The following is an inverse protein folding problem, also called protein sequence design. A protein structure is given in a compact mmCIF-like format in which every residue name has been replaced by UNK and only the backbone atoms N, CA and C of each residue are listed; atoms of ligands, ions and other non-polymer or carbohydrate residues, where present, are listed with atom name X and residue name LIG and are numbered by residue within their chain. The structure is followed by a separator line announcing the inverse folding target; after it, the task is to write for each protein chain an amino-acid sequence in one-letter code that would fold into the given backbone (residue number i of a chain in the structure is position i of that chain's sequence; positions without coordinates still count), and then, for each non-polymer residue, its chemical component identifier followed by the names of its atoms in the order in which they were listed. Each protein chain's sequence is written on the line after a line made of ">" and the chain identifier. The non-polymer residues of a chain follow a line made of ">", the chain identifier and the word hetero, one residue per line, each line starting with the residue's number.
data_IF_421327146784
#
_entry.id   IF_421327146784
#
_cell.length_a   1.000
_cell.length_b   1.000
_cell.length_c   1.000
_cell.angle_alpha   90.00
_cell.angle_beta   90.00
_cell.angle_gamma   90.00
#
_symmetry.space_group_name_H-M   'P 1'
#
loop_
_entity.id
_entity.type
_entity.pdbx_description
1 polymer ?
#
# COMPACT_ATOMS: atom_id res chain seq x y z
N UNK A 1 22.17 -45.27 -60.32
CA UNK A 1 21.50 -45.94 -58.84
C UNK A 1 22.40 -45.27 -57.68
N UNK A 2 22.00 -44.09 -58.02
CA UNK A 2 22.31 -42.60 -57.31
C UNK A 2 21.37 -41.87 -56.61
N UNK A 3 21.72 -41.42 -55.67
CA UNK A 3 20.57 -40.62 -54.91
C UNK A 3 19.91 -40.67 -53.97
N UNK A 4 19.89 -42.39 -53.41
CA UNK A 4 18.86 -42.74 -52.76
C UNK A 4 19.58 -42.97 -51.21
N UNK A 5 20.69 -43.23 -50.78
CA UNK A 5 21.20 -43.39 -49.85
C UNK A 5 22.40 -42.12 -49.19
N UNK A 6 22.08 -40.81 -50.01
CA UNK A 6 22.37 -39.92 -49.73
C UNK A 6 21.38 -38.63 -48.47
N UNK A 7 19.69 -39.22 -49.08
CA UNK A 7 18.78 -38.48 -48.40
C UNK A 7 18.41 -38.94 -47.47
N UNK A 8 18.64 -40.20 -46.63
CA UNK A 8 18.27 -40.68 -45.08
C UNK A 8 19.04 -39.80 -44.55
N UNK A 9 20.38 -39.90 -44.74
CA UNK A 9 21.37 -38.82 -43.81
C UNK A 9 20.98 -37.50 -43.87
N UNK A 10 20.58 -37.00 -44.78
CA UNK A 10 20.39 -35.62 -44.51
C UNK A 10 19.13 -35.47 -43.82
N UNK A 11 18.12 -36.13 -43.50
CA UNK A 11 16.49 -36.37 -42.81
C UNK A 11 16.77 -36.23 -41.78
N UNK A 12 17.65 -37.00 -41.44
CA UNK A 12 17.87 -37.47 -39.55
C UNK A 12 18.78 -35.76 -39.08
N UNK A 13 19.31 -34.96 -39.57
CA UNK A 13 20.50 -34.09 -39.10
C UNK A 13 19.20 -32.75 -39.32
N UNK A 14 18.30 -32.85 -40.42
CA UNK A 14 17.29 -31.80 -40.63
C UNK A 14 16.00 -32.08 -39.38
N UNK A 15 15.48 -33.21 -39.22
CA UNK A 15 14.88 -33.74 -38.10
C UNK A 15 15.52 -33.56 -36.58
N UNK A 16 16.43 -33.63 -36.69
CA UNK A 16 16.81 -33.33 -35.08
C UNK A 16 17.18 -31.59 -35.15
N UNK A 17 17.69 -30.88 -36.05
CA UNK A 17 18.26 -29.38 -35.86
C UNK A 17 16.32 -28.92 -35.31
N UNK A 18 15.30 -29.00 -36.31
CA UNK A 18 14.11 -28.45 -36.10
C UNK A 18 13.12 -28.96 -35.30
N UNK A 19 13.68 -29.96 -34.73
CA UNK A 19 13.15 -30.44 -33.15
C UNK A 19 13.70 -29.79 -32.02
N UNK A 20 15.09 -29.22 -32.38
CA UNK A 20 16.03 -28.61 -31.28
C UNK A 20 15.46 -27.15 -31.23
N UNK A 21 15.09 -26.29 -32.73
CA UNK A 21 14.31 -25.34 -33.00
C UNK A 21 12.64 -25.39 -32.33
N UNK A 22 12.19 -26.13 -32.32
CA UNK A 22 10.63 -26.47 -31.82
C UNK A 22 10.42 -26.40 -30.09
N UNK A 23 11.81 -27.29 -29.96
CA UNK A 23 11.72 -27.36 -28.37
C UNK A 23 12.30 -25.49 -27.52
N UNK A 24 13.30 -24.81 -28.10
CA UNK A 24 13.64 -23.58 -27.85
C UNK A 24 12.43 -22.69 -27.73
N UNK A 25 11.84 -22.67 -28.80
CA UNK A 25 10.29 -21.76 -29.36
C UNK A 25 9.85 -22.14 -28.46
N UNK A 26 8.95 -23.65 -28.28
CA UNK A 26 7.98 -24.06 -26.81
C UNK A 26 8.48 -23.23 -25.23
N UNK A 27 10.15 -22.91 -25.12
CA UNK A 27 10.35 -22.57 -24.19
C UNK A 27 10.16 -21.52 -23.83
N UNK A 28 10.68 -20.36 -24.96
CA UNK A 28 10.63 -19.02 -24.53
C UNK A 28 9.46 -18.98 -25.20
N UNK A 29 8.14 -19.38 -25.57
CA UNK A 29 6.93 -19.30 -25.19
C UNK A 29 6.50 -19.56 -24.11
N UNK A 30 6.68 -20.50 -23.37
CA UNK A 30 6.40 -20.64 -21.61
C UNK A 30 6.96 -19.70 -20.92
N UNK A 31 8.10 -18.96 -21.11
CA UNK A 31 9.27 -18.13 -20.54
C UNK A 31 7.97 -16.90 -20.57
N UNK A 32 7.94 -16.49 -21.90
CA UNK A 32 7.18 -15.08 -22.24
C UNK A 32 5.79 -14.88 -22.07
N UNK A 33 4.63 -16.26 -21.97
CA UNK A 33 3.61 -16.01 -20.51
C UNK A 33 3.84 -15.86 -19.83
N UNK A 34 4.76 -16.74 -18.82
CA UNK A 34 5.29 -16.11 -17.53
C UNK A 34 5.71 -14.78 -17.09
N UNK A 35 6.57 -14.22 -17.98
CA UNK A 35 6.49 -12.69 -17.80
C UNK A 35 5.66 -11.90 -18.00
N UNK A 36 4.52 -12.36 -19.08
CA UNK A 36 3.41 -11.46 -19.27
C UNK A 36 2.71 -12.06 -18.12
N UNK A 37 2.46 -12.99 -17.34
CA UNK A 37 1.67 -12.95 -15.74
C UNK A 37 2.11 -12.16 -15.09
N UNK A 38 3.65 -12.48 -14.50
CA UNK A 38 4.38 -11.45 -13.63
C UNK A 38 4.07 -9.89 -14.18
N UNK A 39 4.18 -9.50 -15.54
CA UNK A 39 4.02 -8.04 -15.34
C UNK A 39 2.43 -7.72 -15.20
N UNK A 40 1.59 -8.89 -15.40
CA UNK A 40 0.50 -8.57 -15.10
C UNK A 40 0.29 -8.25 -13.55
N UNK A 41 0.57 -9.07 -13.00
CA UNK A 41 0.52 -9.27 -11.60
C UNK A 41 1.27 -8.29 -10.75
N UNK A 42 2.36 -7.83 -11.38
CA UNK A 42 2.91 -6.53 -10.93
C UNK A 42 2.72 -5.14 -11.64
N UNK A 43 2.05 -5.18 -12.49
CA UNK A 43 1.18 -4.28 -13.04
C UNK A 43 -0.60 -3.62 -12.51
N UNK A 44 -0.24 -3.97 -11.40
CA UNK A 44 -1.59 -3.21 -10.35
C UNK A 44 -1.02 -1.57 -10.22
N UNK A 45 0.07 -0.85 -10.91
CA UNK A 45 0.54 0.00 -10.88
C UNK A 45 0.30 0.75 -12.08
N UNK A 46 -1.50 1.20 -11.90
CA UNK A 46 -1.75 1.60 -13.23
C UNK A 46 -3.25 1.90 -13.34
N UNK A 47 -4.12 1.29 -11.89
CA UNK A 47 -5.15 1.43 -11.92
C UNK A 47 -6.14 2.99 -11.07
N UNK A 48 -6.24 3.95 -11.91
CA UNK A 48 -7.30 4.92 -11.38
C UNK A 48 -7.04 5.92 -10.63
N UNK A 49 -5.55 6.72 -10.67
CA UNK A 49 -6.16 8.21 -9.96
C UNK A 49 -7.70 8.73 -10.58
N UNK A 50 -8.37 8.17 -9.60
CA UNK A 50 -9.55 8.66 -9.18
C UNK A 50 -10.12 7.75 -8.00
N UNK A 51 -10.98 8.36 -7.04
CA UNK A 51 -11.36 8.35 -5.70
C UNK A 51 -10.24 6.87 -5.37
N UNK A 52 -9.64 7.48 -4.54
CA UNK A 52 -9.41 6.14 -3.39
C UNK A 52 -9.71 6.54 -2.08
N UNK A 53 -11.07 6.53 -1.55
CA UNK A 53 -11.55 6.72 -0.40
C UNK A 53 -11.95 5.29 0.37
N UNK A 54 -10.76 4.96 1.20
CA UNK A 54 -10.62 3.64 1.82
C UNK A 54 -12.00 3.65 2.50
N UNK A 55 -12.57 2.21 2.00
CA UNK A 55 -14.32 1.95 2.21
C UNK A 55 -14.04 2.09 4.13
N UNK A 56 -15.20 3.06 4.60
CA UNK A 56 -15.80 3.24 5.92
C UNK A 56 -14.14 3.96 7.18
N UNK A 57 -13.20 4.20 6.50
CA UNK A 57 -12.67 4.85 6.99
C UNK A 57 -12.36 6.33 6.91
N UNK A 58 -12.55 7.29 6.00
CA UNK A 58 -12.99 8.82 5.59
C UNK A 58 -14.19 8.79 5.70
N UNK A 59 -15.04 9.16 6.60
CA UNK A 59 -16.34 9.40 6.04
C UNK A 59 -16.75 10.85 4.96
N UNK A 60 -17.50 11.10 4.55
CA UNK A 60 -18.03 12.39 3.42
C UNK A 60 -18.23 13.49 3.99
N UNK A 61 -18.08 13.42 5.68
CA UNK A 61 -18.12 14.84 6.01
C UNK A 61 -16.77 14.97 6.95
N UNK A 62 -15.78 14.60 6.73
CA UNK A 62 -14.46 14.41 6.77
C UNK A 62 -14.01 15.99 6.15
N UNK A 63 -13.49 16.28 7.80
CA UNK A 63 -13.06 18.21 6.78
C UNK A 63 -12.12 18.11 6.22
N UNK A 64 -12.17 19.20 5.31
CA UNK A 64 -10.60 19.42 4.36
C UNK A 64 -9.79 20.13 5.37
N UNK A 65 -8.61 19.57 5.06
CA UNK A 65 -6.86 19.72 5.67
C UNK A 65 -6.97 18.89 6.75
N UNK A 66 -7.61 17.88 7.14
CA UNK A 66 -7.17 17.21 8.63
C UNK A 66 -6.33 16.13 7.83
N UNK A 67 -5.85 15.43 8.81
CA UNK A 67 -5.45 14.39 9.07
C UNK A 67 -6.31 12.58 10.55
N UNK A 68 -6.64 12.07 9.76
CA UNK A 68 -6.83 11.12 10.70
C UNK A 68 -5.81 10.57 10.38
N UNK A 69 -5.87 10.02 12.10
CA UNK A 69 -4.10 9.01 12.36
C UNK A 69 -5.07 7.62 12.86
N UNK A 70 -4.80 6.48 12.46
CA UNK A 70 -5.04 5.07 12.41
C UNK A 70 -4.72 4.38 12.56
N UNK A 71 -4.83 4.27 14.15
CA UNK A 71 -3.86 2.88 14.63
C UNK A 71 -4.73 1.54 14.18
N UNK A 72 -4.18 0.26 13.45
CA UNK A 72 -4.34 -0.67 12.98
C UNK A 72 -3.76 -2.09 14.02
N UNK A 73 -4.98 -2.56 14.42
CA UNK A 73 -4.54 -3.89 15.28
C UNK A 73 -5.50 -5.25 14.82
N UNK A 74 -4.94 -6.06 15.31
CA UNK A 74 -5.50 -7.44 14.87
C UNK A 74 -6.35 -7.61 15.95
N UNK A 75 -6.63 -9.11 16.20
CA UNK A 75 -7.58 -9.51 17.01
C UNK A 75 -6.76 -9.87 18.59
N UNK A 76 -5.64 -10.57 18.48
CA UNK A 76 -4.09 -10.60 19.59
C UNK A 76 -3.73 -9.23 19.62
N UNK A 77 -4.09 -8.76 20.97
CA UNK A 77 -3.18 -7.18 21.21
C UNK A 77 -2.25 -8.27 22.13
N UNK A 78 -0.66 -7.66 21.31
CA UNK A 78 0.26 -8.09 21.61
C UNK A 78 0.71 -6.80 22.50
N UNK A 79 2.03 -7.27 23.71
CA UNK A 79 3.12 -6.02 24.74
C UNK A 79 3.00 -4.80 23.49
N UNK A 80 3.78 -4.92 22.47
CA UNK A 80 4.50 -3.95 21.53
C UNK A 80 3.26 -2.94 21.13
N UNK A 81 2.42 -3.25 20.62
CA UNK A 81 0.68 -3.55 20.07
C UNK A 81 0.52 -2.46 21.39
N UNK A 82 0.17 -2.30 22.28
CA UNK A 82 -0.66 -1.87 23.47
C UNK A 82 0.57 -0.75 23.63
N UNK A 83 1.98 -0.38 23.76
CA UNK A 83 2.72 0.55 23.62
C UNK A 83 2.69 1.46 22.67
N UNK A 84 3.02 0.80 21.63
CA UNK A 84 2.06 1.96 20.24
C UNK A 84 1.45 2.89 20.84
N UNK A 85 -0.19 1.96 20.64
CA UNK A 85 -1.17 2.62 21.08
C UNK A 85 -0.70 3.68 22.06
N UNK A 86 -0.62 3.15 23.01
CA UNK A 86 -0.34 4.58 24.64
C UNK A 86 0.74 5.21 23.53
N UNK A 87 1.40 5.27 22.85
CA UNK A 87 2.47 6.10 22.27
C UNK A 87 1.92 7.37 21.38
N UNK A 88 0.82 6.66 20.51
CA UNK A 88 0.22 7.50 19.31
C UNK A 88 -1.01 8.05 20.16
N UNK A 89 -1.39 7.76 21.04
CA UNK A 89 -2.59 8.80 21.98
C UNK A 89 -1.66 9.59 22.53
N UNK A 90 -0.71 9.47 23.49
CA UNK A 90 -0.08 10.64 24.09
C UNK A 90 1.02 11.59 23.40
N UNK A 91 0.85 11.45 21.91
CA UNK A 91 1.68 11.89 20.79
C UNK A 91 0.40 13.10 20.34
N UNK A 92 -0.26 12.39 19.99
CA UNK A 92 -1.93 13.38 19.50
C UNK A 92 -2.41 14.39 21.09
N UNK A 93 -2.28 13.83 22.01
CA UNK A 93 -3.07 14.51 23.50
C UNK A 93 -1.56 15.82 23.38
N UNK A 94 -0.07 15.31 23.34
CA UNK A 94 0.70 16.43 23.96
C UNK A 94 0.87 17.43 22.93
N UNK A 95 0.77 16.69 21.71
CA UNK A 95 1.88 17.43 20.93
C UNK A 95 0.83 18.34 19.49
N UNK A 96 -0.33 17.95 19.39
CA UNK A 96 -1.51 18.03 18.44
C UNK A 96 -2.96 18.68 19.51
N UNK A 97 -2.77 19.08 20.93
CA UNK A 97 -3.93 19.13 21.46
C UNK A 97 -4.78 20.07 20.91
N UNK A 98 -4.49 21.09 19.87
CA UNK A 98 -5.37 21.98 19.57
C UNK A 98 -5.76 21.77 18.30
N UNK A 99 -5.01 20.73 17.73
CA UNK A 99 -5.69 20.37 16.12
C UNK A 99 -6.61 19.17 16.79
N UNK A 100 -6.21 18.59 17.86
CA UNK A 100 -7.30 17.36 18.53
C UNK A 100 -8.41 17.94 18.64
N UNK A 101 -8.82 19.18 19.44
CA UNK A 101 -9.98 19.88 19.87
C UNK A 101 -10.76 20.60 18.78
N UNK A 102 -9.73 20.79 17.58
CA UNK A 102 -10.96 21.52 16.56
C UNK A 102 -10.98 19.92 15.16
N UNK A 103 -10.66 18.82 15.55
CA UNK A 103 -10.97 18.06 14.75
C UNK A 103 -10.24 17.96 13.66
N UNK A 104 -8.90 18.68 13.57
CA UNK A 104 -8.06 19.00 12.16
C UNK A 104 -6.99 17.78 12.87
N UNK A 105 -6.87 17.16 13.79
CA UNK A 105 -6.49 15.45 13.81
C UNK A 105 -6.93 14.62 14.65
N UNK A 106 -7.48 13.30 14.14
CA UNK A 106 -7.99 12.81 14.40
C UNK A 106 -7.60 11.47 15.31
N UNK A 107 -8.10 10.51 16.40
CA UNK A 107 -7.27 9.59 15.69
C UNK A 107 -8.62 8.15 16.52
N UNK A 108 -8.15 7.14 15.08
CA UNK A 108 -9.17 6.19 14.96
C UNK A 108 -8.19 4.67 15.84
N UNK A 109 -9.07 3.76 16.57
CA UNK A 109 -8.46 2.71 16.53
C UNK A 109 -9.27 1.56 15.91
N UNK A 110 -8.73 0.61 14.78
CA UNK A 110 -9.14 -0.30 13.85
C UNK A 110 -9.18 -1.03 14.36
N UNK A 111 -9.76 -2.56 14.42
CA UNK A 111 -9.58 -3.92 14.56
C UNK A 111 -9.63 -4.58 13.18
N UNK A 112 -8.40 -4.64 12.62
CA UNK A 112 -9.17 -5.10 11.29
C UNK A 112 -9.38 -6.42 10.87
N UNK A 113 -9.22 -7.31 11.92
CA UNK A 113 -10.04 -8.40 11.85
C UNK A 113 -11.47 -9.06 12.62
N UNK A 114 -12.22 -7.19 13.20
CA UNK A 114 -13.50 -7.23 13.53
C UNK A 114 -14.18 -7.72 12.10
N UNK A 115 -15.65 -7.79 12.65
CA UNK A 115 -16.63 -8.20 11.27
C UNK A 115 -17.04 -6.24 10.96
N UNK A 116 -17.05 -7.09 9.46
CA UNK A 116 -16.85 -5.64 8.41
C UNK A 116 -15.91 -4.83 7.86
N UNK A 117 -14.77 -5.02 8.64
CA UNK A 117 -13.29 -4.63 7.99
C UNK A 117 -12.67 -5.29 7.19
N UNK A 118 -12.92 -6.18 6.49
CA UNK A 118 -12.70 -7.43 5.37
C UNK A 118 -11.98 -6.20 4.09
N UNK A 119 -12.82 -5.42 3.95
CA UNK A 119 -12.47 -4.39 2.95
C UNK A 119 -11.42 -3.68 2.84
N UNK A 120 -11.08 -3.17 3.93
CA UNK A 120 -10.26 -2.36 4.79
C UNK A 120 -9.03 -3.55 5.19
N UNK A 121 -8.93 -4.82 5.23
CA UNK A 121 -7.63 -5.68 5.55
C UNK A 121 -7.17 -6.24 4.17
N UNK A 122 -8.10 -6.24 3.40
CA UNK A 122 -7.82 -6.73 1.75
C UNK A 122 -7.26 -5.54 1.41
N UNK A 123 -7.83 -3.87 1.30
CA UNK A 123 -7.66 -3.05 0.91
C UNK A 123 -5.93 -2.62 1.01
N UNK A 124 -5.74 -2.79 2.45
CA UNK A 124 -4.37 -2.06 3.06
C UNK A 124 -3.42 -3.62 2.68
N UNK A 125 -3.71 -4.73 2.68
CA UNK A 125 -2.66 -5.99 2.66
C UNK A 125 -2.54 -6.01 4.02
N UNK A 126 -3.20 -5.81 5.02
CA UNK A 126 -2.70 -6.05 6.94
C UNK A 126 -2.57 -7.47 7.21
N UNK A 127 -1.29 -7.33 7.73
CA UNK A 127 -0.61 -9.01 8.54
C UNK A 127 -0.22 -8.64 9.57
N UNK A 128 -0.02 -7.06 10.07
CA UNK A 128 0.18 -6.57 11.63
C UNK A 128 0.04 -5.12 11.47
N UNK A 129 0.23 -5.35 13.02
CA UNK A 129 -0.62 -3.62 13.56
C UNK A 129 0.51 -2.59 13.06
N UNK A 130 -0.19 -1.70 12.42
CA UNK A 130 0.65 -0.62 12.00
C UNK A 130 -0.56 0.90 11.99
N UNK A 131 0.20 2.03 12.03
CA UNK A 131 -0.09 3.50 11.90
C UNK A 131 -0.27 3.83 10.39
N UNK A 132 -1.30 4.75 10.46
CA UNK A 132 -1.93 4.99 9.08
C UNK A 132 -2.20 6.31 9.13
N UNK A 133 -1.79 7.23 7.85
CA UNK A 133 -2.04 8.56 8.32
C UNK A 133 -2.96 9.02 6.70
N UNK A 134 -4.19 9.23 7.13
CA UNK A 134 -5.38 9.86 6.16
C UNK A 134 -5.74 11.23 6.16
N UNK A 135 -4.59 12.04 5.06
CA UNK A 135 -5.00 13.37 5.19
C UNK A 135 -6.29 13.78 3.95
N UNK A 136 -6.80 14.65 4.46
CA UNK A 136 -8.25 15.02 3.61
C UNK A 136 -7.95 16.31 2.79
N UNK A 137 -8.22 15.78 1.08
CA UNK A 137 -7.98 16.85 0.41
C UNK A 137 -9.67 17.33 -0.58
N UNK A 138 -9.57 18.55 -0.57
CA UNK A 138 -10.62 18.99 -1.42
C UNK A 138 -11.80 18.77 -1.15
N UNK A 139 -12.86 19.28 -0.33
CA UNK A 139 -13.57 18.91 0.69
C UNK A 139 -13.82 17.70 0.60
N UNK A 140 -12.85 16.80 1.04
CA UNK A 140 -13.60 15.68 1.24
C UNK A 140 -13.32 14.40 -0.18
N UNK A 141 -12.99 15.18 -1.15
CA UNK A 141 -12.93 14.87 -2.60
C UNK A 141 -11.69 13.01 -2.49
N UNK A 142 -10.59 13.64 -2.34
CA UNK A 142 -9.78 12.95 -2.43
C UNK A 142 -9.04 12.89 -0.93
N UNK A 143 -8.20 11.67 -1.06
CA UNK A 143 -7.29 11.08 0.67
C UNK A 143 -6.32 10.73 0.63
N UNK A 144 -5.32 11.64 1.09
CA UNK A 144 -3.76 11.38 0.85
C UNK A 144 -3.32 9.99 1.89
N UNK A 145 -2.63 9.22 1.49
CA UNK A 145 -2.95 7.91 2.70
C UNK A 145 -1.45 7.62 2.74
N UNK A 146 -0.71 7.80 4.15
CA UNK A 146 0.43 6.99 4.17
C UNK A 146 0.91 6.37 4.80
N UNK A 147 1.11 5.07 4.82
CA UNK A 147 1.40 3.83 6.04
C UNK A 147 2.68 3.83 6.82
N UNK A 148 2.53 3.80 7.70
CA UNK A 148 4.15 3.85 8.81
C UNK A 148 4.95 2.39 9.01
N UNK A 149 4.06 1.46 8.62
CA UNK A 149 4.78 -0.10 8.63
C UNK A 149 5.90 -0.49 8.93
N UNK A 150 6.84 -0.17 8.14
CA UNK A 150 8.17 -0.53 8.82
C UNK A 150 8.92 0.25 9.87
N UNK A 151 8.26 1.81 9.73
CA UNK A 151 9.08 2.99 10.66
C UNK A 151 8.28 2.19 12.05
N UNK A 152 7.42 2.07 12.47
CA UNK A 152 6.84 1.82 13.07
C UNK A 152 7.49 0.42 14.25
N UNK A 153 7.49 -0.31 13.21
CA UNK A 153 8.62 -1.59 14.29
C UNK A 153 9.99 -1.65 14.09
N UNK A 154 10.78 -0.61 12.65
CA UNK A 154 11.96 -0.05 13.23
C UNK A 154 12.09 0.69 14.74
N UNK A 155 11.17 0.98 15.02
CA UNK A 155 10.95 2.33 16.55
C UNK A 155 10.67 1.68 17.62
N UNK A 156 9.74 0.17 17.43
CA UNK A 156 8.91 -0.01 18.75
C UNK A 156 9.28 -0.27 20.17
N UNK A 157 10.46 0.10 20.47
CA UNK A 157 11.45 0.04 21.42
C UNK A 157 11.89 1.23 22.12
N UNK A 158 11.78 2.30 21.00
CA UNK A 158 12.48 3.41 21.01
C UNK A 158 11.49 4.06 21.17
N UNK A 159 10.83 4.56 22.42
CA UNK A 159 9.68 5.76 22.49
C UNK A 159 9.47 7.18 22.23
N UNK A 160 11.36 7.55 22.40
CA UNK A 160 11.40 8.97 22.21
C UNK A 160 11.49 8.84 20.34
N UNK A 161 11.95 8.27 19.79
CA UNK A 161 12.44 8.28 18.53
C UNK A 161 10.86 7.88 17.87
N UNK A 162 10.21 6.73 18.22
CA UNK A 162 8.77 6.98 18.12
C UNK A 162 7.79 7.98 18.01
N UNK A 163 7.37 9.27 18.98
CA UNK A 163 6.94 9.89 19.78
C UNK A 163 7.67 11.18 18.16
N UNK A 164 9.03 11.24 18.16
CA UNK A 164 9.87 12.46 17.39
C UNK A 164 9.34 12.11 15.34
N UNK A 165 8.69 10.35 15.33
CA UNK A 165 8.97 10.17 13.91
C UNK A 165 7.25 10.36 13.87
N UNK A 166 6.35 9.90 14.92
CA UNK A 166 5.19 10.05 14.36
C UNK A 166 4.32 11.41 14.19
N UNK A 167 5.25 12.57 15.61
CA UNK A 167 4.87 13.80 15.09
C UNK A 167 5.54 14.48 13.58
N UNK A 168 6.44 14.43 13.36
CA UNK A 168 7.14 14.54 12.09
C UNK A 168 6.44 14.35 10.84
N UNK A 169 5.73 13.25 11.14
CA UNK A 169 4.49 12.51 9.91
C UNK A 169 3.76 13.16 9.47
N UNK A 170 2.49 13.08 11.02
CA UNK A 170 1.87 13.90 11.24
C UNK A 170 1.55 15.67 10.81
N UNK A 171 2.46 16.02 10.91
CA UNK A 171 3.14 17.52 10.99
C UNK A 171 2.87 18.10 9.11
N UNK A 172 3.79 16.81 8.46
CA UNK A 172 4.01 17.02 7.33
C UNK A 172 3.10 16.65 6.53
N UNK A 173 2.16 15.60 6.96
CA UNK A 173 1.09 15.25 6.21
C UNK A 173 -0.40 16.61 6.10
N UNK A 174 -0.53 17.07 7.56
CA UNK A 174 -1.38 18.55 7.38
C UNK A 174 -0.60 20.02 6.94
N UNK A 175 0.82 19.71 6.25
CA UNK A 175 1.14 20.83 5.18
C UNK A 175 0.48 20.50 4.37
N UNK A 176 0.68 19.38 3.45
CA UNK A 176 0.76 18.73 2.35
C UNK A 176 -0.83 18.87 1.95
N UNK A 177 -1.88 18.35 3.35
CA UNK A 177 -2.74 18.82 3.12
C UNK A 177 -3.30 19.90 2.92
N UNK A 178 -3.05 20.91 3.99
CA UNK A 178 -3.58 22.48 3.97
C UNK A 178 -2.86 23.43 2.48
N UNK A 179 -1.49 22.65 2.05
CA UNK A 179 -1.42 23.71 0.91
C UNK A 179 -2.38 23.10 -0.28
N UNK A 180 -2.78 22.28 -0.51
CA UNK A 180 -3.80 21.19 -1.74
C UNK A 180 -5.28 21.82 -1.33
N UNK A 181 -5.61 21.96 -0.42
CA UNK A 181 -6.90 22.84 -0.14
C UNK A 181 -7.19 24.75 -0.50
N UNK A 182 -5.57 25.38 -0.18
CA UNK A 182 -5.39 26.30 -0.59
C UNK A 182 -5.51 26.76 -1.73
N UNK A 183 -4.74 25.66 -2.32
CA UNK A 183 -4.43 25.55 -4.41
C UNK A 183 -5.61 25.23 -4.89
N UNK A 184 -6.82 24.27 -4.39
CA UNK A 184 -8.07 24.10 -4.93
C UNK A 184 -8.85 25.33 -5.02
N UNK A 185 -9.27 26.49 -4.24
CA UNK A 185 -10.07 27.38 -4.23
C UNK A 185 -10.02 27.90 -5.17
N UNK A 186 -8.82 28.13 -5.98
CA UNK A 186 -8.90 29.27 -7.16
C UNK A 186 -10.09 28.08 -8.38
N UNK A 187 -10.69 28.14 -8.99
CA UNK A 187 -11.80 28.16 -10.39
C UNK A 187 -13.26 28.73 -10.04
#
# INVERSE_FOLDING_TARGET
>A
MNNAMKSERYMDHTASVLLRWLLIALILLGFAGALFKFIEHHSGAGRQASSKIVPGLVGPEAKAGSVLVVMFHGNEECGPCMNMRRLVAETITNAFSKEAATGTVNLKVVNYDGSGNDGIKRWLGMVLSTIGLFGVQGAGKSVKVRMLTDRVWALHGDDTAFRKMLNGEIRKMLLEVTDADATGTRN
#
